data_IF_409862475491
#
_entry.id   IF_409862475491
#
_cell.length_a   1.000
_cell.length_b   1.000
_cell.length_c   1.000
_cell.angle_alpha   90.00
_cell.angle_beta   90.00
_cell.angle_gamma   90.00
#
_symmetry.space_group_name_H-M   'P 1'
#
loop_
_entity.id
_entity.type
_entity.pdbx_description
1 polymer ?
#
# COMPACT_ATOMS: atom_id res chain seq x y z
N UNK A 1 3.04 17.92 -6.89
CA UNK A 1 3.28 16.90 -5.37
C UNK A 1 3.74 15.70 -5.69
N UNK A 2 4.71 15.56 -4.96
CA UNK A 2 5.53 14.21 -5.00
C UNK A 2 4.38 12.79 -4.96
N UNK A 3 4.65 12.03 -5.59
CA UNK A 3 3.72 10.46 -5.65
C UNK A 3 4.32 10.01 -4.73
N UNK A 4 3.47 9.59 -3.57
CA UNK A 4 3.60 8.59 -2.76
C UNK A 4 3.47 7.23 -2.45
N UNK A 5 4.37 6.31 -2.40
CA UNK A 5 4.60 4.80 -3.22
C UNK A 5 4.62 3.83 -1.76
N UNK A 6 4.27 2.87 -2.43
CA UNK A 6 3.96 1.41 -1.38
C UNK A 6 2.92 1.16 -0.27
N UNK A 7 1.59 1.84 -0.86
CA UNK A 7 0.49 1.94 -0.33
C UNK A 7 -0.28 0.60 -1.40
N UNK A 8 -0.88 -0.43 -0.33
CA UNK A 8 -1.90 -1.33 -1.22
C UNK A 8 -3.02 -1.22 -0.55
N UNK A 9 -4.00 -1.55 -0.95
CA UNK A 9 -5.20 -1.49 -0.38
C UNK A 9 -6.77 -2.50 -1.05
N UNK A 10 -7.41 -2.97 -0.08
CA UNK A 10 -8.43 -3.95 -0.56
C UNK A 10 -9.04 -3.76 0.06
N UNK A 11 -10.85 -4.09 -0.79
CA UNK A 11 -12.10 -4.59 -0.15
C UNK A 11 -12.19 -5.39 0.39
N UNK A 12 -13.59 -5.92 0.71
CA UNK A 12 -14.20 -6.84 1.76
C UNK A 12 -13.43 -8.33 0.94
N UNK A 13 -13.24 -8.42 -0.19
CA UNK A 13 -12.92 -10.02 -1.50
C UNK A 13 -11.46 -9.78 -1.17
N UNK A 14 -10.68 -9.18 -0.24
CA UNK A 14 -9.39 -9.04 -0.04
C UNK A 14 -8.62 -9.22 -0.79
N UNK A 15 -8.40 -8.62 -2.13
CA UNK A 15 -7.62 -8.25 -2.67
C UNK A 15 -6.59 -7.48 -2.59
N UNK A 16 -5.69 -7.50 -2.54
CA UNK A 16 -4.95 -6.28 -2.24
C UNK A 16 -4.86 -5.36 -4.24
N UNK A 17 -4.84 -4.25 -4.36
CA UNK A 17 -4.58 -3.44 -5.23
C UNK A 17 -3.40 -2.42 -5.21
N UNK A 18 -2.49 -2.02 -5.64
CA UNK A 18 -1.70 -0.30 -5.48
C UNK A 18 -2.29 0.39 -5.34
N UNK A 19 -2.57 1.37 -4.58
CA UNK A 19 -2.70 3.06 -4.52
C UNK A 19 -2.31 3.16 -5.73
N UNK A 20 -3.38 3.94 -6.74
CA UNK A 20 -3.54 4.88 -8.27
C UNK A 20 -3.39 6.06 -7.39
N UNK A 21 -3.64 6.49 -6.60
CA UNK A 21 -3.83 8.15 -5.94
C UNK A 21 -3.51 8.27 -4.47
N UNK A 22 -2.54 9.04 -4.13
CA UNK A 22 -2.40 9.10 -2.17
C UNK A 22 -2.13 10.35 -1.99
N UNK A 23 -3.14 10.96 -1.17
CA UNK A 23 -3.17 12.40 -1.13
C UNK A 23 -3.01 12.46 0.50
N UNK A 24 -2.06 13.81 1.02
CA UNK A 24 -1.87 14.21 2.02
C UNK A 24 -2.80 15.05 2.51
N UNK A 25 -3.67 14.80 3.94
CA UNK A 25 -4.53 15.68 4.10
C UNK A 25 -4.25 16.33 5.73
N UNK A 26 -4.86 17.10 5.84
CA UNK A 26 -4.76 18.17 7.39
C UNK A 26 -4.67 17.10 8.43
N UNK A 27 -4.17 17.17 9.56
CA UNK A 27 -3.90 16.40 10.83
C UNK A 27 -3.73 15.18 10.43
N UNK A 28 -2.42 14.76 9.94
CA UNK A 28 -1.63 13.84 9.75
C UNK A 28 -1.99 12.34 9.36
N UNK A 29 -3.39 12.86 8.22
CA UNK A 29 -4.03 11.68 7.46
C UNK A 29 -3.32 11.52 5.92
N UNK A 30 -3.27 10.53 5.88
CA UNK A 30 -3.08 9.71 4.07
C UNK A 30 -4.22 9.46 3.68
N UNK A 31 -4.78 10.32 2.68
CA UNK A 31 -6.09 9.36 1.45
C UNK A 31 -5.42 8.77 0.49
N UNK A 32 -5.47 7.10 0.56
CA UNK A 32 -5.21 6.06 -0.69
C UNK A 32 -6.58 5.58 -1.30
N UNK A 33 -6.19 5.54 -2.56
CA UNK A 33 -7.41 4.87 -3.35
C UNK A 33 -6.93 4.22 -4.56
N UNK A 34 -7.63 3.24 -5.06
CA UNK A 34 -7.07 2.73 -6.14
C UNK A 34 -8.43 2.42 -7.49
N UNK A 35 -8.23 2.50 -8.41
CA UNK A 35 -9.47 2.08 -9.22
C UNK A 35 -10.68 0.75 -9.10
N UNK A 36 -9.85 -0.36 -8.45
CA UNK A 36 -10.43 -1.14 -8.72
C UNK A 36 -10.72 -1.63 -7.07
N UNK A 37 -10.69 -0.77 -6.32
CA UNK A 37 -11.14 -1.07 -4.74
C UNK A 37 -11.94 -0.26 -4.48
N UNK A 38 -13.74 0.09 -4.89
CA UNK A 38 -14.40 1.40 -4.34
C UNK A 38 -14.62 1.30 -3.07
N UNK A 39 -14.86 0.37 -2.29
CA UNK A 39 -14.85 0.45 -0.84
C UNK A 39 -13.44 -0.24 0.19
N UNK A 40 -12.51 0.29 0.33
CA UNK A 40 -11.58 -0.11 1.10
C UNK A 40 -12.10 -0.49 2.70
N UNK A 41 -11.07 -1.75 2.52
CA UNK A 41 -11.67 -2.08 4.07
C UNK A 41 -10.33 -2.15 4.90
N UNK A 42 -9.07 -2.39 4.29
CA UNK A 42 -7.84 -2.63 4.80
C UNK A 42 -6.65 -1.68 3.61
N UNK A 43 -5.37 -1.23 4.11
CA UNK A 43 -4.40 -0.64 3.69
C UNK A 43 -3.36 -1.57 4.55
N UNK A 44 -2.16 -1.42 3.39
CA UNK A 44 -0.87 -1.86 3.90
C UNK A 44 0.19 -0.64 3.26
N UNK A 45 1.16 -0.57 3.74
CA UNK A 45 2.08 -0.08 3.62
C UNK A 45 3.50 -0.65 3.93
N UNK A 46 4.65 -0.35 2.63
CA UNK A 46 5.83 -0.77 2.57
C UNK A 46 5.60 -2.94 2.64
N UNK A 47 4.25 -3.45 2.16
CA UNK A 47 4.15 -4.56 2.17
C UNK A 47 4.62 -5.36 0.65
N UNK A 48 5.91 -5.86 0.70
CA UNK A 48 6.56 -6.49 -0.25
C UNK A 48 7.80 -6.94 0.41
N UNK A 49 8.39 -8.09 -0.28
CA UNK A 49 9.64 -8.37 -0.15
C UNK A 49 10.68 -7.32 -0.29
N UNK A 50 10.81 -6.21 -1.02
CA UNK A 50 11.47 -5.05 -1.45
C UNK A 50 11.05 -3.84 -2.02
N UNK A 51 10.21 -3.61 -1.02
CA UNK A 51 9.12 -2.24 -1.07
C UNK A 51 9.26 -0.76 -1.61
N UNK A 52 8.83 -0.57 -2.76
CA UNK A 52 9.38 1.14 -3.29
C UNK A 52 8.67 1.46 -2.41
N UNK A 53 9.34 2.65 -1.31
CA UNK A 53 8.59 3.27 -0.20
C UNK A 53 8.80 4.81 -0.27
N UNK A 54 8.72 5.80 0.16
CA UNK A 54 9.17 6.86 0.36
C UNK A 54 8.39 8.28 1.04
N UNK A 55 7.23 7.32 2.11
CA UNK A 55 7.15 8.21 2.96
C UNK A 55 7.39 8.59 3.97
N UNK A 56 8.28 9.78 4.05
CA UNK A 56 8.51 10.69 5.67
C UNK A 56 7.85 11.27 6.67
N UNK A 57 7.90 11.34 7.74
CA UNK A 57 7.75 12.29 8.90
C UNK A 57 8.01 13.84 8.49
N UNK A 58 7.40 14.41 9.30
CA UNK A 58 8.07 16.24 9.62
C UNK A 58 9.53 15.83 9.93
N UNK A 59 9.80 14.73 11.02
CA UNK A 59 11.10 15.04 11.34
C UNK A 59 12.23 13.95 10.39
N UNK A 60 11.63 13.76 9.51
CA UNK A 60 12.23 12.99 8.08
C UNK A 60 13.21 11.36 8.37
N UNK A 61 11.89 10.60 9.25
CA UNK A 61 12.22 9.64 9.84
C UNK A 61 11.15 9.05 8.29
N UNK A 62 11.81 7.94 7.91
CA UNK A 62 10.60 6.97 7.01
C UNK A 62 9.75 6.24 7.69
N UNK A 63 8.46 6.06 7.24
CA UNK A 63 7.62 5.59 7.82
C UNK A 63 7.68 4.12 7.88
N UNK A 64 7.53 3.38 9.14
CA UNK A 64 7.85 1.78 8.87
C UNK A 64 6.80 0.90 8.21
N UNK A 65 6.54 0.21 7.82
CA UNK A 65 5.67 -0.93 7.02
C UNK A 65 4.81 -0.92 8.12
N UNK A 66 3.31 -1.56 7.89
CA UNK A 66 2.57 -1.22 8.88
C UNK A 66 0.49 -2.03 7.71
N UNK A 67 0.13 -2.70 8.30
CA UNK A 67 -1.28 -3.76 7.66
C UNK A 67 -2.32 -2.40 9.08
N UNK A 68 -3.43 -3.03 8.75
CA UNK A 68 -4.74 -2.98 8.83
C UNK A 68 -5.57 -3.79 9.13
N UNK A 69 -5.29 -4.68 8.40
CA UNK A 69 -6.10 -6.05 8.41
C UNK A 69 -5.54 -6.88 9.49
N UNK A 70 -6.52 -8.13 9.92
CA UNK A 70 -6.04 -9.34 10.72
C UNK A 70 -5.89 -10.14 10.58
N UNK A 71 -5.85 -10.50 8.64
CA UNK A 71 -6.30 -11.66 7.91
C UNK A 71 -4.75 -12.80 7.69
N UNK A 72 -4.93 -13.73 7.79
CA UNK A 72 -3.72 -14.46 7.63
C UNK A 72 -2.86 -14.27 6.47
N UNK A 73 -1.18 -14.23 6.71
CA UNK A 73 -0.41 -13.94 5.80
C UNK A 73 -0.36 -15.07 4.53
N UNK A 74 -0.82 -15.98 4.93
CA UNK A 74 -0.96 -17.16 3.50
C UNK A 74 -1.36 -17.20 2.69
N UNK A 75 -2.71 -15.79 2.56
CA UNK A 75 -3.45 -15.46 1.38
C UNK A 75 -2.80 -14.92 0.71
N UNK A 76 -1.87 -14.27 0.54
CA UNK A 76 -0.75 -12.88 -0.04
C UNK A 76 -0.13 -13.59 -0.90
N UNK A 77 -0.01 -14.86 -1.31
CA UNK A 77 1.05 -15.38 -1.96
C UNK A 77 0.18 -15.23 -3.66
N UNK A 78 -0.48 -14.89 -3.93
CA UNK A 78 -1.34 -14.72 -5.15
C UNK A 78 -0.62 -13.65 -5.65
N UNK A 79 -0.09 -12.32 -4.72
CA UNK A 79 -0.08 -11.32 -5.67
C UNK A 79 1.93 -11.08 -5.83
N UNK A 80 2.48 -11.68 -5.70
CA UNK A 80 3.78 -12.03 -6.34
C UNK A 80 3.39 -12.49 -7.63
N UNK A 81 3.53 -11.32 -8.28
CA UNK A 81 3.30 -11.09 -9.73
C UNK A 81 5.08 -11.71 -9.91
N UNK A 82 4.83 -12.84 -10.90
CA UNK A 82 6.42 -13.44 -10.96
C UNK A 82 6.93 -12.06 -12.00
N UNK A 83 8.29 -11.18 -11.37
CA UNK A 83 9.31 -10.11 -12.13
C UNK A 83 9.75 -11.16 -13.37
N UNK A 84 8.60 -10.75 -14.79
CA UNK A 84 9.36 -11.50 -15.84
C UNK A 84 10.72 -10.44 -16.21
N UNK A 85 11.97 -10.69 -15.84
CA UNK A 85 13.11 -10.02 -16.01
C UNK A 85 13.40 -10.45 -17.83
N UNK A 86 13.03 -9.66 -18.51
CA UNK A 86 13.23 -10.02 -20.39
C UNK A 86 14.33 -9.32 -19.94
N UNK A 87 15.99 -9.69 -21.24
CA UNK A 87 17.01 -9.16 -21.33
C UNK A 87 16.83 -7.92 -22.87
#
# INVERSE_FOLDING_TARGET
>A
QQQMLGFQIAGEDRIFHWATEVTVLAGNQIQVSADRVRSPVAVRYGWADNPRCNVRSGTWLSLPPFRTDTWPRNQDSSLLHPVKVEQ
#
